data_IF_733098789893
#
_entry.id   IF_733098789893
#
_cell.length_a   1.000
_cell.length_b   1.000
_cell.length_c   1.000
_cell.angle_alpha   90.00
_cell.angle_beta   90.00
_cell.angle_gamma   90.00
#
_symmetry.space_group_name_H-M   'P 1'
#
loop_
_entity.id
_entity.type
_entity.pdbx_description
1 polymer ?
#
# COMPACT_ATOMS: atom_id res chain seq x y z
N UNK A 1 -21.72 3.72 -7.47
CA UNK A 1 -21.06 1.91 -7.38
C UNK A 1 -21.39 1.28 -6.07
N UNK A 2 -21.96 1.23 -5.54
CA UNK A 2 -22.46 0.95 -4.23
C UNK A 2 -22.02 -0.63 -3.74
N UNK A 3 -20.70 -0.86 -3.94
CA UNK A 3 -19.45 -1.55 -3.40
C UNK A 3 -18.81 -1.27 -2.39
N UNK A 4 -19.32 -2.16 -1.20
CA UNK A 4 -18.78 -2.07 -0.05
C UNK A 4 -16.99 -2.65 -0.19
N UNK A 5 -16.49 -1.58 -0.06
CA UNK A 5 -14.46 -1.97 0.10
C UNK A 5 -14.44 -2.90 1.06
N UNK A 6 -13.71 -3.87 0.95
CA UNK A 6 -13.44 -4.33 1.90
C UNK A 6 -11.99 -4.13 2.54
N UNK A 7 -11.58 -4.54 3.80
CA UNK A 7 -10.85 -4.34 4.69
C UNK A 7 -9.90 -4.05 4.30
N UNK A 8 -9.17 -4.74 3.79
CA UNK A 8 -7.90 -4.66 3.14
C UNK A 8 -7.82 -4.02 1.44
N UNK A 9 -8.70 -3.34 1.22
CA UNK A 9 -8.67 -2.18 0.25
C UNK A 9 -8.49 -0.86 0.86
N UNK A 10 -9.21 -1.10 2.38
CA UNK A 10 -9.32 0.26 3.35
C UNK A 10 -7.67 0.39 3.69
N UNK A 11 -6.69 -0.98 4.24
CA UNK A 11 -5.53 -0.49 4.57
C UNK A 11 -4.68 0.01 3.09
N UNK A 12 -5.01 -0.38 2.08
CA UNK A 12 -4.32 0.05 0.79
C UNK A 12 -4.46 1.52 0.07
N UNK A 13 -5.60 1.97 0.62
CA UNK A 13 -5.64 3.00 1.12
C UNK A 13 -5.15 4.51 1.85
N UNK A 14 -4.78 3.64 3.05
CA UNK A 14 -3.88 4.12 3.98
C UNK A 14 -2.68 4.14 3.63
N UNK A 15 -2.03 2.82 2.95
CA UNK A 15 -0.70 2.69 2.09
C UNK A 15 -0.71 3.84 1.41
N UNK A 16 -1.19 4.20 0.14
CA UNK A 16 -1.29 5.11 -1.06
C UNK A 16 -1.13 6.65 -0.43
N UNK A 17 -2.21 7.02 1.11
CA UNK A 17 -2.01 7.99 1.45
C UNK A 17 -0.48 8.22 2.43
N UNK A 18 -0.12 7.26 3.07
CA UNK A 18 1.24 7.35 3.59
C UNK A 18 2.48 7.78 2.51
N UNK A 19 2.31 6.80 1.14
CA UNK A 19 3.44 7.16 0.55
C UNK A 19 2.82 8.70 -0.34
N UNK A 20 1.91 9.11 -0.48
CA UNK A 20 1.84 10.28 -0.93
C UNK A 20 2.42 11.28 0.15
N UNK A 21 2.25 11.26 1.50
CA UNK A 21 2.33 12.70 2.33
C UNK A 21 4.38 12.35 2.65
N UNK A 22 4.64 11.27 2.50
CA UNK A 22 5.92 11.04 2.22
C UNK A 22 6.68 11.72 0.60
N UNK A 23 5.98 11.26 0.11
CA UNK A 23 6.38 12.31 -1.31
C UNK A 23 5.87 13.59 -1.18
N UNK A 24 5.16 14.09 -0.53
CA UNK A 24 4.33 15.64 -0.70
C UNK A 24 5.61 16.12 0.55
N UNK A 25 6.10 15.70 1.32
CA UNK A 25 7.08 16.32 2.67
C UNK A 25 8.68 16.02 1.72
N UNK A 26 8.68 14.86 1.02
CA UNK A 26 9.92 15.28 0.24
C UNK A 26 10.04 16.18 -0.86
N UNK A 27 9.30 16.79 -1.76
CA UNK A 27 9.06 17.62 -2.70
C UNK A 27 9.02 18.89 -1.50
N UNK A 28 8.43 19.64 -0.30
CA UNK A 28 8.29 20.66 -0.07
C UNK A 28 10.11 20.71 1.06
N UNK A 29 10.39 19.84 1.28
CA UNK A 29 11.90 20.09 1.78
C UNK A 29 13.08 20.01 0.85
N UNK A 30 12.93 19.64 -0.21
CA UNK A 30 13.71 19.77 -1.62
C UNK A 30 15.30 19.07 -0.88
N UNK A 31 15.36 17.89 0.47
CA UNK A 31 16.04 17.22 0.83
C UNK A 31 17.64 16.86 -0.45
N UNK A 32 18.88 17.01 0.25
CA UNK A 32 20.14 16.92 -0.89
C UNK A 32 20.80 15.68 0.23
N UNK A 33 21.59 15.18 -0.79
CA UNK A 33 22.53 13.54 -0.10
C UNK A 33 21.68 12.61 1.03
N UNK A 34 21.81 12.95 2.45
CA UNK A 34 21.29 12.03 3.09
C UNK A 34 19.70 12.06 3.56
N UNK A 35 19.50 13.39 3.68
CA UNK A 35 17.73 13.61 3.67
C UNK A 35 17.21 12.80 2.63
N UNK A 36 17.97 12.60 0.99
CA UNK A 36 16.87 11.95 0.48
C UNK A 36 16.70 10.70 0.87
N UNK A 37 17.64 10.10 1.50
CA UNK A 37 17.83 8.36 1.98
C UNK A 37 16.90 8.12 3.15
N UNK A 38 16.68 9.35 3.64
CA UNK A 38 15.51 9.12 4.58
C UNK A 38 13.81 9.37 3.90
N UNK A 39 13.66 9.66 3.33
CA UNK A 39 12.72 10.12 2.70
C UNK A 39 12.13 8.71 1.97
N UNK A 40 13.35 8.07 0.68
CA UNK A 40 13.24 6.75 0.24
C UNK A 40 13.32 5.85 1.26
N UNK A 41 13.78 5.63 2.24
CA UNK A 41 12.89 4.22 3.28
C UNK A 41 11.76 4.59 3.48
N UNK A 42 11.38 6.03 4.12
CA UNK A 42 9.65 5.98 4.30
C UNK A 42 8.78 5.46 3.37
N UNK A 43 9.24 6.04 2.04
CA UNK A 43 8.73 5.71 0.65
C UNK A 43 8.51 4.27 0.35
N UNK A 44 9.69 3.55 0.52
CA UNK A 44 9.72 1.84 0.58
C UNK A 44 9.12 1.08 1.55
N UNK A 45 9.39 1.05 3.10
CA UNK A 45 8.36 1.26 3.85
C UNK A 45 6.79 1.56 3.57
N UNK A 46 6.00 2.60 3.25
CA UNK A 46 4.70 3.11 3.18
C UNK A 46 4.20 2.10 2.28
N UNK A 47 4.95 2.38 0.59
CA UNK A 47 5.02 1.49 -0.10
C UNK A 47 5.01 0.07 -0.51
N UNK A 48 5.83 -0.52 0.67
CA UNK A 48 6.04 -1.87 1.02
C UNK A 48 4.77 -2.61 1.48
N UNK A 49 4.73 -1.94 2.81
CA UNK A 49 3.55 -1.96 3.33
C UNK A 49 1.96 -2.44 2.34
N UNK A 50 1.74 -1.22 1.38
CA UNK A 50 0.71 -1.34 1.29
C UNK A 50 0.82 -2.33 -0.15
N UNK A 51 2.38 -2.91 -0.66
CA UNK A 51 2.21 -3.96 -1.20
C UNK A 51 2.06 -5.72 -0.46
N UNK A 52 2.75 -5.57 0.39
CA UNK A 52 2.55 -6.64 1.10
C UNK A 52 0.73 -6.72 1.22
N UNK A 53 0.16 -6.00 1.32
CA UNK A 53 -1.22 -6.25 1.88
C UNK A 53 -2.05 -6.50 0.31
N UNK A 54 -1.94 -5.60 -0.49
CA UNK A 54 -2.11 -5.82 -1.98
C UNK A 54 -1.81 -7.21 -2.53
N UNK A 55 -0.73 -7.91 -2.22
CA UNK A 55 0.01 -9.11 -2.58
C UNK A 55 -0.88 -10.13 -1.66
N UNK A 56 -1.26 -10.00 -0.06
CA UNK A 56 -2.46 -10.84 0.48
C UNK A 56 -3.86 -11.07 -0.15
N UNK A 57 -4.65 -10.00 -0.27
CA UNK A 57 -5.48 -9.84 -1.30
C UNK A 57 -5.47 -10.46 -2.51
N UNK A 58 -4.41 -10.30 -3.46
CA UNK A 58 -4.21 -11.35 -4.63
C UNK A 58 -4.42 -12.56 -4.38
N UNK A 59 -3.74 -13.02 -3.17
CA UNK A 59 -3.26 -14.55 -2.58
C UNK A 59 -4.69 -14.96 -1.99
N UNK A 60 -5.86 -14.64 -1.99
CA UNK A 60 -7.41 -14.29 -1.26
C UNK A 60 -8.09 -14.15 -2.53
N UNK A 61 -7.90 -14.00 -3.67
CA UNK A 61 -8.40 -13.95 -4.85
C UNK A 61 -8.34 -15.37 -5.69
N UNK A 62 -7.04 -15.92 -5.68
CA UNK A 62 -6.27 -17.33 -5.95
C UNK A 62 -6.84 -18.07 -5.21
N UNK A 63 -7.36 -18.13 -3.72
CA UNK A 63 -8.09 -19.25 -3.22
C UNK A 63 -9.18 -19.79 -4.13
N UNK A 64 -9.31 -21.01 -4.12
CA UNK A 64 -10.77 -21.90 -4.54
C UNK A 64 -11.71 -21.68 -3.56
N UNK A 65 -13.05 -21.68 -4.04
CA UNK A 65 -14.43 -21.30 -3.31
C UNK A 65 -14.09 -22.14 -1.70
N UNK A 66 -13.75 -23.36 -1.90
CA UNK A 66 -14.14 -24.28 -0.65
C UNK A 66 -12.96 -23.55 0.58
N UNK A 67 -11.73 -22.88 0.04
CA UNK A 67 -10.84 -22.71 0.60
C UNK A 67 -10.72 -20.97 1.61
N UNK A 68 -12.15 -20.26 0.72
CA UNK A 68 -12.17 -18.87 0.75
C UNK A 68 -12.68 -18.44 2.31
N UNK A 69 -12.24 -17.97 3.44
CA UNK A 69 -12.46 -17.43 4.76
C UNK A 69 -13.92 -16.97 4.86
N UNK A 70 -14.77 -17.15 5.86
CA UNK A 70 -15.86 -16.73 6.32
C UNK A 70 -15.97 -15.28 5.98
N UNK A 71 -17.15 -14.56 5.40
CA UNK A 71 -18.01 -13.42 4.92
C UNK A 71 -17.34 -12.99 6.40
N UNK A 72 -17.03 -11.50 6.56
CA UNK A 72 -16.81 -10.99 7.47
C UNK A 72 -18.55 -10.01 8.08
N UNK A 73 -18.52 -9.46 9.52
CA UNK A 73 -19.31 -7.73 9.07
C UNK A 73 -18.60 -7.72 8.57
N UNK A 74 -19.02 -5.90 8.01
CA UNK A 74 -19.01 -4.83 7.73
C UNK A 74 -17.72 -3.97 8.17
N UNK A 75 -17.17 -3.55 7.66
CA UNK A 75 -15.89 -3.11 8.44
C UNK A 75 -16.59 -1.81 9.31
N UNK A 76 -17.38 -0.83 9.02
CA UNK A 76 -18.04 0.13 9.76
C UNK A 76 -18.69 -0.62 11.03
N UNK A 77 -19.24 -1.61 11.25
CA UNK A 77 -19.73 -2.13 11.96
C UNK A 77 -19.16 -2.81 13.05
N UNK A 78 -17.83 -3.32 12.13
CA UNK A 78 -16.64 -4.06 13.43
C UNK A 78 -15.97 -2.50 14.01
N UNK A 79 -15.84 -1.59 13.12
CA UNK A 79 -15.21 0.25 13.70
C UNK A 79 -16.37 0.29 15.08
N UNK A 80 -17.48 -0.01 15.34
CA UNK A 80 -18.96 0.74 16.03
C UNK A 80 -18.01 -0.45 17.25
N UNK A 81 -18.02 -1.85 17.21
CA UNK A 81 -18.35 -2.42 17.91
C UNK A 81 -17.49 -3.54 18.73
N UNK A 82 -15.89 -3.49 18.05
CA UNK A 82 -14.77 -3.67 18.09
C UNK A 82 -13.61 -2.47 18.68
N UNK A 83 -12.68 -2.83 19.51
CA UNK A 83 -11.30 -2.28 19.46
C UNK A 83 -10.66 -2.09 18.22
N UNK A 84 -9.94 -0.65 17.82
CA UNK A 84 -9.23 -0.39 16.57
C UNK A 84 -8.19 -1.38 16.57
N UNK A 85 -7.74 -1.81 16.92
CA UNK A 85 -6.35 -2.80 16.87
C UNK A 85 -6.95 -3.97 16.62
N UNK A 86 -8.31 -4.76 16.69
CA UNK A 86 -8.99 -6.12 16.75
C UNK A 86 -9.26 -6.14 15.16
N UNK A 87 -10.00 -4.73 14.86
CA UNK A 87 -9.99 -4.48 13.64
C UNK A 87 -9.11 -4.77 12.24
N UNK A 88 -8.24 -3.99 12.80
CA UNK A 88 -6.55 -4.33 11.77
C UNK A 88 -6.45 -5.55 12.07
N UNK A 89 -6.44 -6.29 13.28
CA UNK A 89 -5.87 -7.48 13.00
C UNK A 89 -6.59 -8.57 12.38
N UNK A 90 -8.39 -8.30 12.31
CA UNK A 90 -9.19 -9.04 11.19
C UNK A 90 -9.07 -8.69 10.15
N UNK A 91 -8.97 -6.99 9.32
CA UNK A 91 -8.49 -6.52 7.92
C UNK A 91 -7.22 -7.74 7.71
N UNK A 92 -6.32 -7.34 7.93
CA UNK A 92 -4.80 -8.02 7.88
C UNK A 92 -5.49 -9.42 7.33
N UNK A 93 -5.94 -10.50 8.56
CA UNK A 93 -6.44 -11.81 8.65
C UNK A 93 -6.91 -11.95 6.82
N UNK A 94 -8.22 -10.84 6.28
CA UNK A 94 -8.75 -11.17 5.49
C UNK A 94 -10.22 -11.72 5.82
N UNK A 95 -11.17 -11.10 5.09
CA UNK A 95 -12.68 -11.56 5.36
C UNK A 95 -12.96 -12.71 4.02
N UNK A 96 -14.29 -13.53 3.76
CA UNK A 96 -14.07 -14.16 2.82
C UNK A 96 -14.61 -12.40 1.33
N UNK A 97 -15.07 -11.35 1.84
CA UNK A 97 -15.34 -10.50 0.84
C UNK A 97 -14.29 -9.90 0.25
N UNK A 98 -12.64 -10.10 0.57
CA UNK A 98 -11.35 -9.79 0.25
C UNK A 98 -11.41 -10.48 -1.25
N UNK A 99 -12.19 -11.96 -1.14
CA UNK A 99 -11.59 -12.98 -1.81
C UNK A 99 -12.46 -12.80 -3.50
N UNK A 100 -13.47 -11.83 -3.18
CA UNK A 100 -14.85 -11.47 -4.30
C UNK A 100 -13.51 -10.55 -5.64
N UNK A 101 -13.79 -10.82 -6.93
CA UNK A 101 -13.31 -9.81 -7.99
C UNK A 101 -14.25 -9.36 -8.46
N UNK A 102 -14.76 -7.95 -7.98
CA UNK A 102 -15.71 -6.86 -8.35
C UNK A 102 -15.24 -6.23 -9.76
N UNK A 103 -14.22 -6.50 -10.14
CA UNK A 103 -13.85 -5.22 -11.08
C UNK A 103 -12.27 -6.34 -11.38
N UNK A 104 -12.09 -6.16 -12.47
CA UNK A 104 -11.36 -6.62 -13.97
C UNK A 104 -10.70 -5.11 -15.04
N UNK A 105 -9.87 -4.99 -14.91
CA UNK A 105 -9.25 -4.24 -16.23
C UNK A 105 -7.66 -4.59 -16.77
N UNK A 106 -8.17 -4.64 -18.23
CA UNK A 106 -6.31 -5.34 -18.40
C UNK A 106 -6.35 -6.90 -18.00
N UNK A 107 -7.15 -7.78 -17.69
CA UNK A 107 -6.92 -8.93 -16.78
C UNK A 107 -6.59 -9.06 -15.58
N UNK A 108 -5.83 -7.71 -14.91
CA UNK A 108 -5.82 -7.64 -13.74
C UNK A 108 -7.16 -7.21 -12.49
N UNK A 109 -7.43 -7.49 -12.02
CA UNK A 109 -8.12 -6.79 -10.64
C UNK A 109 -7.45 -5.85 -10.01
N UNK A 110 -8.40 -4.81 -9.36
CA UNK A 110 -7.93 -3.56 -8.41
C UNK A 110 -7.13 -4.08 -7.91
N UNK A 111 -6.63 -4.87 -6.42
CA UNK A 111 -5.35 -4.70 -6.16
C UNK A 111 -4.49 -5.08 -6.79
N UNK A 112 -4.12 -5.99 -8.00
CA UNK A 112 -3.48 -6.10 -9.39
C UNK A 112 -3.10 -4.82 -9.52
N UNK A 113 -3.67 -4.01 -9.88
CA UNK A 113 -3.37 -2.53 -10.45
C UNK A 113 -2.50 -2.08 -8.69
N UNK A 114 -3.10 -1.97 -7.72
CA UNK A 114 -2.40 -1.69 -6.62
C UNK A 114 -1.27 -1.99 -6.38
N UNK A 115 -0.79 -3.95 -6.32
CA UNK A 115 0.37 -4.20 -6.39
C UNK A 115 1.33 -3.50 -7.48
N UNK A 116 1.17 -3.37 -8.78
CA UNK A 116 1.84 -2.79 -9.71
C UNK A 116 2.10 -1.68 -9.34
N UNK A 117 1.33 -0.46 -8.68
CA UNK A 117 1.43 1.08 -8.22
C UNK A 117 2.44 1.26 -6.96
N UNK A 118 2.41 0.20 -6.19
CA UNK A 118 2.89 -0.19 -5.21
C UNK A 118 4.58 -0.36 -5.43
N UNK A 119 4.83 -1.39 -6.10
CA UNK A 119 6.00 -1.73 -6.52
C UNK A 119 6.61 -0.46 -7.34
N UNK A 120 6.23 0.06 -8.16
CA UNK A 120 6.54 1.31 -9.05
C UNK A 120 6.95 1.94 -8.00
N UNK A 121 6.86 2.46 -7.01
CA UNK A 121 6.94 3.08 -5.77
C UNK A 121 7.94 3.06 -4.86
N UNK A 122 7.97 1.19 -4.59
CA UNK A 122 9.00 0.98 -3.37
C UNK A 122 10.35 1.37 -4.26
N UNK A 123 10.25 0.76 -5.57
CA UNK A 123 11.50 0.97 -6.56
C UNK A 123 12.14 2.58 -7.13
N UNK A 124 10.91 3.12 -6.81
CA UNK A 124 11.58 4.64 -6.63
C UNK A 124 12.25 5.15 -5.32
N UNK A 125 11.54 3.96 -4.37
CA UNK A 125 12.21 4.77 -2.66
C UNK A 125 13.44 4.32 -2.79
N UNK A 126 13.93 2.91 -3.33
CA UNK A 126 14.97 2.05 -3.36
C UNK A 126 16.04 3.30 -4.30
N UNK A 127 15.84 3.49 -5.04
CA UNK A 127 16.55 4.63 -6.22
C UNK A 127 16.87 5.76 -5.32
N UNK A 128 15.88 6.25 -4.57
CA UNK A 128 16.28 7.43 -3.82
C UNK A 128 17.37 7.08 -2.73
N UNK A 129 16.90 5.66 -1.97
CA UNK A 129 18.42 5.31 -1.07
C UNK A 129 19.54 5.13 -1.59
N UNK A 130 19.19 4.36 -2.37
CA UNK A 130 20.96 3.84 -3.58
C UNK A 130 21.37 4.81 -4.37
N UNK A 131 20.67 6.00 -4.74
CA UNK A 131 21.65 6.80 -5.86
C UNK A 131 22.54 7.31 -4.64
N UNK A 132 23.87 7.22 -5.51
CA UNK A 132 24.79 8.11 -4.97
C UNK A 132 24.90 9.73 -5.51
N UNK A 133 24.06 10.37 -4.53
CA UNK A 133 24.30 11.83 -4.52
C UNK A 133 25.61 12.47 -4.79
N UNK A 134 25.80 12.72 -6.30
CA UNK A 134 26.95 13.29 -6.79
C UNK A 134 27.32 15.15 -6.53
N UNK A 135 27.79 15.82 -5.25
CA UNK A 135 28.02 16.47 -4.78
C UNK A 135 28.17 17.27 -6.86
N UNK A 136 27.41 18.63 -6.63
CA UNK A 136 27.07 19.40 -7.54
C UNK A 136 28.76 20.25 -7.66
N UNK A 137 29.85 20.11 -7.67
CA UNK A 137 31.20 21.32 -7.26
C UNK A 137 30.60 22.02 -8.73
N UNK A 138 29.91 22.81 -8.21
CA UNK A 138 29.95 24.74 -9.38
C UNK A 138 30.75 25.66 -9.30
N UNK A 139 31.50 25.20 -8.17
CA UNK A 139 31.67 26.96 -7.61
C UNK A 139 33.58 26.39 -6.95
N UNK A 140 34.10 26.11 -8.15
CA UNK A 140 35.59 26.19 -8.72
C UNK A 140 35.53 27.27 -9.54
N UNK A 141 35.46 27.92 -9.24
CA UNK A 141 35.89 29.26 -10.91
C UNK A 141 36.25 30.37 -10.37
#
# INVERSE_FOLDING_TARGET
MGLEPCPLCWLQRFGFMGAGLVALFAFLHGPAGFGNRVYGFFLVLTAGTGLGIAGRQLWLQSLPEDQVPACGPSVDYMLEVLPWFEVLQTALKGTGDCAEVVWRFLGLSIPGWTAVFFSLLVLVGLVMMFRRYRPKNWLQG
#
